data_IF_849769776268
#
_entry.id   IF_849769776268
#
_cell.length_a   1.000
_cell.length_b   1.000
_cell.length_c   1.000
_cell.angle_alpha   90.00
_cell.angle_beta   90.00
_cell.angle_gamma   90.00
#
_symmetry.space_group_name_H-M   'P 1'
#
loop_
_entity.id
_entity.type
_entity.pdbx_description
1 polymer ?
#
# COMPACT_ATOMS: atom_id res chain seq x y z
N UNK A 1 -2.19 13.98 -14.97
CA UNK A 1 -1.37 13.40 -16.83
C UNK A 1 -1.22 11.94 -16.38
N UNK A 2 -1.36 11.06 -17.57
CA UNK A 2 -0.83 9.38 -17.34
C UNK A 2 0.17 9.20 -16.85
N UNK A 3 0.10 8.31 -15.55
CA UNK A 3 2.06 8.32 -15.30
C UNK A 3 1.93 6.49 -15.49
N UNK A 4 3.52 6.43 -15.33
CA UNK A 4 4.11 4.98 -14.94
C UNK A 4 4.73 4.69 -14.23
N UNK A 5 4.46 3.27 -13.15
CA UNK A 5 5.40 3.09 -11.94
C UNK A 5 5.81 2.09 -12.64
N UNK A 6 7.10 2.09 -11.84
CA UNK A 6 7.98 1.37 -11.88
C UNK A 6 8.11 -0.47 -10.90
N UNK A 7 7.48 -1.50 -11.47
CA UNK A 7 7.49 -2.13 -10.21
C UNK A 7 8.51 -3.26 -10.54
N UNK A 8 9.03 -3.53 -8.85
CA UNK A 8 9.98 -4.82 -8.99
C UNK A 8 9.75 -6.17 -8.67
N UNK A 9 9.57 -7.06 -9.32
CA UNK A 9 9.11 -8.53 -9.14
C UNK A 9 9.65 -9.17 -8.19
N UNK A 10 10.60 -8.82 -7.77
CA UNK A 10 11.81 -9.34 -6.53
C UNK A 10 11.40 -8.97 -5.16
N UNK A 11 10.73 -8.06 -5.23
CA UNK A 11 10.18 -7.56 -3.46
C UNK A 11 8.92 -7.27 -3.27
N UNK A 12 8.20 -8.29 -2.73
CA UNK A 12 7.05 -8.59 -2.16
C UNK A 12 6.19 -7.46 -1.40
N UNK A 13 5.28 -6.97 -1.93
CA UNK A 13 4.75 -5.99 -0.79
C UNK A 13 2.85 -6.47 -0.94
N UNK A 14 2.09 -5.70 0.31
CA UNK A 14 1.15 -6.03 0.18
C UNK A 14 0.38 -7.08 0.64
N UNK A 15 -1.04 -7.10 0.91
CA UNK A 15 -1.58 -8.70 1.25
C UNK A 15 -1.01 -9.75 1.21
N UNK A 16 -0.33 -10.33 2.10
CA UNK A 16 0.31 -11.27 2.42
C UNK A 16 1.57 -11.75 1.14
N UNK A 17 1.98 -10.81 0.85
CA UNK A 17 3.06 -10.11 0.13
C UNK A 17 2.76 -10.69 -1.27
N UNK A 18 1.61 -11.02 -1.82
CA UNK A 18 0.77 -11.66 -3.06
C UNK A 18 1.34 -10.47 -4.26
N UNK A 19 1.93 -9.08 -3.96
CA UNK A 19 1.65 -7.90 -4.81
C UNK A 19 4.19 -7.67 -4.87
N UNK A 20 3.60 -6.40 -6.01
CA UNK A 20 5.33 -6.24 -5.55
C UNK A 20 5.34 -4.71 -5.36
N UNK A 21 6.55 -4.28 -5.01
CA UNK A 21 6.77 -2.74 -4.48
C UNK A 21 7.02 -1.60 -5.72
N UNK A 22 6.43 -0.74 -5.67
CA UNK A 22 6.11 0.63 -6.38
C UNK A 22 7.69 1.17 -6.23
N UNK A 23 8.64 1.13 -7.07
CA UNK A 23 10.07 1.53 -6.77
C UNK A 23 10.33 3.25 -7.58
N UNK A 24 9.26 3.51 -8.42
CA UNK A 24 9.76 5.18 -9.16
C UNK A 24 8.43 4.99 -9.97
N UNK A 25 7.54 6.17 -9.96
CA UNK A 25 6.67 6.53 -10.74
C UNK A 25 7.42 8.16 -11.67
N UNK A 26 6.86 8.14 -12.85
CA UNK A 26 6.80 9.17 -14.04
C UNK A 26 6.36 9.20 -14.69
N UNK A 27 6.40 10.79 -15.40
CA UNK A 27 5.27 10.85 -16.62
C UNK A 27 5.64 9.70 -18.09
N UNK A 28 4.58 9.79 -18.44
CA UNK A 28 4.29 9.02 -19.87
C UNK A 28 5.52 9.27 -20.25
N UNK A 29 6.52 8.87 -21.39
CA UNK A 29 7.65 9.00 -22.31
C UNK A 29 8.71 9.46 -21.07
N UNK A 30 8.70 9.79 -19.91
CA UNK A 30 9.91 9.23 -18.90
C UNK A 30 10.47 8.09 -18.86
N UNK A 31 10.21 6.70 -18.72
CA UNK A 31 10.51 6.03 -18.29
C UNK A 31 12.15 5.22 -18.84
N UNK A 32 12.81 5.13 -18.14
CA UNK A 32 13.91 4.08 -18.96
C UNK A 32 14.21 2.86 -18.83
N UNK A 33 15.40 2.53 -19.47
CA UNK A 33 15.53 1.23 -19.16
C UNK A 33 15.64 0.37 -17.91
N UNK A 34 15.54 -0.29 -17.61
CA UNK A 34 15.57 -1.41 -16.45
C UNK A 34 16.06 -2.49 -16.53
N UNK A 35 16.51 -3.35 -15.64
CA UNK A 35 16.81 -4.56 -15.36
C UNK A 35 15.22 -5.64 -16.00
N UNK A 36 15.45 -6.79 -16.17
CA UNK A 36 13.75 -7.50 -16.98
C UNK A 36 13.28 -8.26 -15.58
N UNK A 37 13.54 -7.90 -14.28
CA UNK A 37 12.78 -8.23 -13.29
C UNK A 37 12.15 -7.01 -12.68
N UNK A 38 12.00 -6.15 -13.84
CA UNK A 38 11.13 -4.63 -13.27
C UNK A 38 10.53 -4.26 -14.34
N UNK A 39 9.35 -3.67 -14.00
CA UNK A 39 8.34 -3.86 -15.09
C UNK A 39 7.49 -2.28 -15.06
N UNK A 40 7.14 -1.57 -15.97
CA UNK A 40 6.46 -0.51 -16.29
C UNK A 40 5.05 -1.44 -16.02
N UNK A 41 4.38 -0.31 -15.63
CA UNK A 41 2.78 -0.07 -15.74
C UNK A 41 2.51 1.33 -15.81
N UNK A 42 1.14 1.11 -16.62
CA UNK A 42 0.35 2.06 -16.69
C UNK A 42 -0.26 2.52 -14.92
N UNK A 43 -0.22 3.71 -14.29
CA UNK A 43 -1.00 3.96 -13.27
C UNK A 43 -1.71 5.19 -13.49
N UNK A 44 -2.22 5.69 -12.32
CA UNK A 44 -3.11 6.93 -12.21
C UNK A 44 -2.34 7.88 -11.37
N UNK A 45 -2.74 9.17 -11.89
CA UNK A 45 -1.45 10.48 -11.39
C UNK A 45 -1.42 10.11 -9.59
N UNK A 46 -2.11 9.74 -9.06
CA UNK A 46 -2.07 9.25 -7.17
C UNK A 46 -1.48 8.03 -6.89
N UNK A 47 -0.70 7.39 -7.95
CA UNK A 47 0.08 6.42 -7.18
C UNK A 47 1.38 7.32 -7.09
N UNK A 48 2.15 6.49 -5.89
CA UNK A 48 3.44 7.01 -5.71
C UNK A 48 4.37 6.30 -5.21
N UNK A 49 5.52 6.49 -4.76
CA UNK A 49 6.57 4.99 -4.40
C UNK A 49 6.28 4.78 -3.07
N UNK A 50 6.64 3.72 -2.77
CA UNK A 50 6.78 3.51 -1.29
C UNK A 50 5.05 3.44 -0.71
N UNK A 51 4.00 4.11 -1.00
CA UNK A 51 2.96 4.35 -0.60
C UNK A 51 1.76 3.23 -1.21
N UNK A 52 1.94 2.66 -2.73
CA UNK A 52 1.05 1.71 -3.42
C UNK A 52 1.64 0.33 -3.75
N UNK A 53 1.35 -0.59 -3.77
CA UNK A 53 2.16 -1.61 -4.52
C UNK A 53 1.32 -2.30 -5.61
N UNK A 54 1.80 -3.09 -6.20
CA UNK A 54 1.34 -3.63 -7.41
C UNK A 54 0.10 -5.23 -7.25
N UNK A 55 -0.47 -5.52 -7.71
CA UNK A 55 -1.32 -6.25 -7.81
C UNK A 55 -1.65 -7.20 -8.90
N UNK A 56 -0.92 -8.52 -8.69
CA UNK A 56 -0.90 -9.22 -10.05
C UNK A 56 -2.30 -9.39 -10.45
N UNK A 57 -2.73 -10.37 -9.54
CA UNK A 57 -4.00 -10.92 -9.45
C UNK A 57 -5.02 -9.72 -10.14
N UNK A 58 -5.19 -8.79 -9.94
CA UNK A 58 -6.36 -7.83 -10.59
C UNK A 58 -5.84 -6.63 -11.19
N UNK A 59 -4.32 -6.98 -11.56
CA UNK A 59 -3.65 -5.74 -12.66
C UNK A 59 -3.94 -4.25 -11.95
N UNK A 60 -3.96 -4.12 -10.63
CA UNK A 60 -4.08 -2.70 -10.60
C UNK A 60 -3.02 -2.44 -9.16
N UNK A 61 -3.07 -1.15 -9.06
CA UNK A 61 -2.45 -0.29 -7.82
C UNK A 61 -3.07 -0.38 -6.53
N UNK A 62 -2.94 -0.67 -5.37
CA UNK A 62 -3.31 -0.17 -4.20
C UNK A 62 -2.55 0.15 -3.13
N UNK A 63 -3.38 0.86 -2.27
CA UNK A 63 -2.69 1.41 -1.24
C UNK A 63 -1.97 0.57 -0.24
N UNK A 64 -0.70 1.06 0.57
CA UNK A 64 -0.04 0.29 1.44
C UNK A 64 -0.76 1.06 2.42
N UNK A 65 -0.33 0.06 3.66
CA UNK A 65 -0.92 0.73 5.00
C UNK A 65 0.10 1.62 5.41
N UNK A 66 -0.83 2.79 5.93
CA UNK A 66 -0.24 4.05 6.37
C UNK A 66 0.04 4.25 7.77
N UNK A 67 0.71 4.77 8.68
CA UNK A 67 0.40 5.05 10.36
C UNK A 67 -0.95 5.23 10.32
N UNK A 68 -1.46 4.95 11.64
CA UNK A 68 -2.95 4.99 12.08
C UNK A 68 -2.70 6.79 12.86
N UNK A 69 -3.34 7.57 12.52
CA UNK A 69 -3.37 8.57 13.51
C UNK A 69 -4.80 8.26 14.54
N UNK A 70 -4.04 8.31 15.76
CA UNK A 70 -5.12 7.46 16.88
C UNK A 70 -5.59 8.93 17.57
N UNK A 71 -5.13 9.86 16.96
CA UNK A 71 -5.73 11.21 18.25
C UNK A 71 -7.10 11.99 17.22
N UNK A 72 -6.99 11.22 15.36
CA UNK A 72 -7.94 11.48 14.35
C UNK A 72 -9.31 10.07 15.02
N UNK A 73 -8.37 9.11 15.03
CA UNK A 73 -9.34 8.08 14.67
C UNK A 73 -10.20 7.82 16.37
N UNK A 74 -9.58 8.03 17.98
CA UNK A 74 -9.74 8.18 18.72
C UNK A 74 -9.32 7.05 19.49
N UNK A 75 -9.46 7.45 21.19
CA UNK A 75 -8.81 6.23 21.93
C UNK A 75 -8.85 4.96 21.70
N UNK A 76 -8.04 3.54 21.80
CA UNK A 76 -8.30 2.37 21.83
C UNK A 76 -9.02 1.89 23.08
N UNK A 77 -10.20 1.52 23.17
CA UNK A 77 -10.78 1.07 24.61
C UNK A 77 -9.48 0.50 25.93
N UNK A 78 -9.29 0.18 26.97
CA UNK A 78 -8.65 -0.22 27.66
C UNK A 78 -9.77 -0.83 28.94
N UNK A 79 -8.68 -2.58 29.15
CA UNK A 79 -9.81 -2.87 30.23
C UNK A 79 -9.28 -2.33 31.63
N UNK A 80 -9.43 -3.07 32.78
CA UNK A 80 -9.53 -2.55 34.29
C UNK A 80 -7.92 -1.95 35.02
N UNK A 81 -7.21 -3.45 33.94
CA UNK A 81 -5.71 -2.57 34.84
C UNK A 81 -4.93 -1.62 33.59
N UNK A 82 -5.74 -1.30 32.52
CA UNK A 82 -5.26 -0.22 31.33
C UNK A 82 -4.64 -0.87 30.32
N UNK A 83 -4.70 -2.18 30.13
CA UNK A 83 -4.13 -3.01 28.87
C UNK A 83 -5.15 -2.72 27.73
N UNK A 84 -5.08 -2.36 26.72
CA UNK A 84 -5.83 -2.11 25.36
C UNK A 84 -6.43 -3.82 25.58
N UNK A 85 -7.51 -3.18 24.51
CA UNK A 85 -8.63 -4.49 23.89
C UNK A 85 -9.20 -4.22 23.03
N UNK A 86 -8.19 -3.45 22.39
CA UNK A 86 -8.63 -3.10 20.59
C UNK A 86 -7.63 -2.77 19.96
N UNK A 87 -7.34 -3.21 18.57
CA UNK A 87 -6.41 -3.10 18.21
C UNK A 87 -6.50 -2.45 16.72
N UNK A 88 -5.94 -1.78 15.88
CA UNK A 88 -6.09 -1.30 14.63
C UNK A 88 -5.86 -2.35 13.47
N UNK A 89 -6.91 -2.51 13.23
CA UNK A 89 -6.68 -3.47 11.38
C UNK A 89 -6.97 -2.70 9.92
N UNK A 90 -5.81 -3.06 9.23
CA UNK A 90 -5.81 -2.71 7.59
C UNK A 90 -6.75 -3.38 7.21
N UNK A 91 -7.90 -3.03 6.05
CA UNK A 91 -8.74 -3.78 5.48
C UNK A 91 -8.02 -3.50 3.88
N UNK A 92 -7.40 -4.57 3.39
CA UNK A 92 -6.76 -4.43 2.22
C UNK A 92 -7.98 -3.83 0.92
N UNK A 93 -8.85 -4.48 1.21
CA UNK A 93 -10.28 -4.37 0.27
C UNK A 93 -10.75 -2.99 0.30
N UNK A 94 -10.68 -2.58 1.39
CA UNK A 94 -11.46 -1.39 1.68
C UNK A 94 -10.10 0.27 1.81
N UNK A 95 -9.09 -0.35 1.93
CA UNK A 95 -7.95 0.50 1.96
C UNK A 95 -7.60 1.49 3.05
N UNK A 96 -8.46 0.66 4.41
CA UNK A 96 -9.07 1.64 5.28
C UNK A 96 -8.48 1.23 6.51
N UNK A 97 -8.30 1.77 8.08
CA UNK A 97 -7.93 0.96 9.34
C UNK A 97 -9.65 0.86 9.88
N UNK A 98 -9.46 -0.01 10.60
CA UNK A 98 -10.37 -0.35 11.68
C UNK A 98 -10.18 -0.99 12.82
N UNK A 99 -11.11 -0.38 13.75
CA UNK A 99 -10.64 -1.03 15.36
C UNK A 99 -11.63 -2.15 15.45
N UNK A 100 -10.58 -3.49 16.40
CA UNK A 100 -11.19 -4.76 16.37
C UNK A 100 -10.74 -4.76 17.77
N UNK A 101 -11.80 -5.90 18.00
CA UNK A 101 -11.09 -6.20 19.49
C UNK A 101 -10.05 -7.43 19.60
N UNK A 102 -9.61 -7.08 20.73
CA UNK A 102 -8.68 -8.30 20.57
C UNK A 102 -8.67 -9.65 21.21
#
# INVERSE_FOLDING_TARGET
MAKRALVSTIEPRGKNDSGYRVLDVVEVGNEFETHSKFQWHDCADTVETDKYWWDPTTSTFKKLPEAVDKSIAGVLAVDAEGNPTEEYVWNWDTETWSKQPL
#
